data_IF_616963974413
#
_entry.id   IF_616963974413
#
_cell.length_a   1.000
_cell.length_b   1.000
_cell.length_c   1.000
_cell.angle_alpha   90.00
_cell.angle_beta   90.00
_cell.angle_gamma   90.00
#
_symmetry.space_group_name_H-M   'P 1'
#
loop_
_entity.id
_entity.type
_entity.pdbx_description
1 polymer ?
#
# COMPACT_ATOMS: atom_id res chain seq x y z
N UNK A 1 -6.46 -10.40 -34.77
CA UNK A 1 -7.38 -11.23 -33.32
C UNK A 1 -6.90 -10.81 -32.07
N UNK A 2 -5.74 -10.34 -31.57
CA UNK A 2 -5.14 -10.13 -30.37
C UNK A 2 -6.28 -9.09 -29.91
N UNK A 3 -7.22 -8.20 -31.05
CA UNK A 3 -8.02 -6.97 -30.12
C UNK A 3 -9.12 -7.52 -29.26
N UNK A 4 -9.65 -8.44 -30.03
CA UNK A 4 -10.85 -9.40 -29.36
C UNK A 4 -10.47 -9.99 -27.97
N UNK A 5 -9.38 -10.01 -27.98
CA UNK A 5 -8.80 -10.72 -26.48
C UNK A 5 -8.41 -9.71 -25.56
N UNK A 6 -8.22 -8.48 -25.82
CA UNK A 6 -7.58 -7.45 -25.27
C UNK A 6 -8.99 -6.57 -24.89
N UNK A 7 -9.99 -6.36 -25.40
CA UNK A 7 -11.29 -5.87 -25.40
C UNK A 7 -11.85 -6.85 -24.07
N UNK A 8 -12.19 -8.13 -23.85
CA UNK A 8 -12.63 -8.82 -23.21
C UNK A 8 -11.62 -9.12 -21.85
N UNK A 9 -10.60 -8.74 -22.06
CA UNK A 9 -9.68 -8.75 -20.64
C UNK A 9 -10.03 -7.21 -20.29
N UNK A 10 -10.26 -6.04 -20.74
CA UNK A 10 -10.79 -5.08 -20.19
C UNK A 10 -11.50 -4.97 -19.41
N UNK A 11 -12.85 -5.81 -19.63
CA UNK A 11 -13.85 -5.88 -18.98
C UNK A 11 -13.81 -6.59 -17.46
N UNK A 12 -13.07 -7.79 -17.96
CA UNK A 12 -12.72 -8.47 -16.73
C UNK A 12 -11.74 -7.78 -15.34
N UNK A 13 -10.64 -7.33 -16.15
CA UNK A 13 -9.60 -5.99 -15.29
C UNK A 13 -10.86 -5.28 -14.31
N UNK A 14 -11.63 -4.37 -14.66
CA UNK A 14 -12.91 -3.73 -14.33
C UNK A 14 -13.44 -4.33 -12.87
N UNK A 15 -13.61 -5.49 -13.60
CA UNK A 15 -14.56 -6.42 -13.09
C UNK A 15 -13.49 -6.48 -11.62
N UNK A 16 -12.34 -7.17 -11.71
CA UNK A 16 -11.83 -7.20 -10.61
C UNK A 16 -10.82 -6.38 -9.89
N UNK A 17 -10.98 -5.21 -10.34
CA UNK A 17 -9.74 -4.08 -10.13
C UNK A 17 -10.53 -3.68 -8.16
N UNK A 18 -11.89 -3.96 -7.46
CA UNK A 18 -11.76 -4.39 -6.21
C UNK A 18 -11.40 -4.83 -5.79
N UNK A 19 -10.75 -6.27 -6.07
CA UNK A 19 -10.13 -7.80 -5.27
C UNK A 19 -8.74 -6.83 -5.24
N UNK A 20 -8.04 -6.09 -6.33
CA UNK A 20 -6.82 -5.84 -6.51
C UNK A 20 -6.53 -4.66 -5.12
N UNK A 21 -7.23 -4.25 -5.17
CA UNK A 21 -7.71 -2.63 -4.01
C UNK A 21 -7.68 -3.61 -2.13
N UNK A 22 -8.83 -4.70 -2.45
CA UNK A 22 -8.63 -5.03 -1.35
C UNK A 22 -7.22 -6.13 -0.89
N UNK A 23 -6.29 -6.71 -2.12
CA UNK A 23 -5.21 -7.78 -1.71
C UNK A 23 -4.37 -6.35 -1.27
N UNK A 24 -4.48 -5.01 -1.86
CA UNK A 24 -3.59 -3.69 -1.14
C UNK A 24 -3.61 -3.33 0.16
N UNK A 25 -4.66 -3.52 0.28
CA UNK A 25 -5.06 -3.61 2.20
C UNK A 25 -4.64 -4.30 3.07
N UNK A 26 -4.99 -5.51 2.40
CA UNK A 26 -4.71 -6.82 3.32
C UNK A 26 -2.75 -7.09 3.36
N UNK A 27 -2.42 -6.84 2.62
CA UNK A 27 -0.84 -6.82 2.37
C UNK A 27 0.07 -5.48 3.31
N UNK A 28 -1.11 -4.52 3.56
CA UNK A 28 -1.01 -3.76 3.87
C UNK A 28 0.86 -2.59 3.50
N UNK A 29 0.15 -2.39 2.24
CA UNK A 29 1.03 -1.91 1.57
C UNK A 29 0.46 -0.33 1.27
N UNK A 30 1.49 0.30 1.61
CA UNK A 30 1.28 1.95 2.01
C UNK A 30 1.57 2.76 1.40
N UNK A 31 2.42 2.45 0.99
CA UNK A 31 3.12 3.57 -0.39
C UNK A 31 3.02 2.46 -2.14
N UNK A 32 3.74 3.33 -2.61
CA UNK A 32 3.60 3.10 -4.54
C UNK A 32 2.54 2.01 -5.09
N UNK A 33 1.49 2.30 -4.54
CA UNK A 33 0.20 1.88 -4.86
C UNK A 33 -0.23 1.74 -6.47
N UNK A 34 0.62 2.62 -7.21
CA UNK A 34 -0.20 2.97 -8.51
C UNK A 34 0.98 1.51 -9.16
N UNK A 35 2.20 1.47 -8.59
CA UNK A 35 2.91 -0.22 -8.70
C UNK A 35 2.55 -0.91 -8.57
N UNK A 36 2.26 -1.26 -7.42
CA UNK A 36 1.18 -2.31 -6.98
C UNK A 36 0.16 -2.56 -7.49
N UNK A 37 -0.69 -1.75 -7.78
CA UNK A 37 -2.29 -2.15 -8.82
C UNK A 37 -1.69 -2.21 -9.91
N UNK A 38 -0.65 -2.36 -10.76
CA UNK A 38 0.29 -2.71 -12.18
C UNK A 38 0.56 -4.01 -11.90
N UNK A 39 1.14 -4.45 -11.30
CA UNK A 39 1.78 -5.96 -10.68
C UNK A 39 -0.04 -6.65 -10.25
N UNK A 40 -0.32 -6.03 -9.93
CA UNK A 40 -2.15 -6.97 -9.43
C UNK A 40 -2.61 -6.90 -11.05
N UNK A 41 -2.64 -6.08 -11.57
CA UNK A 41 -3.70 -5.87 -13.45
C UNK A 41 -2.50 -7.43 -13.73
N UNK A 42 -1.32 -7.20 -13.84
CA UNK A 42 -0.43 -7.93 -14.89
C UNK A 42 -0.70 -9.66 -14.42
N UNK A 43 -0.65 -9.31 -13.04
CA UNK A 43 -0.94 -11.06 -12.54
C UNK A 43 -2.02 -11.18 -12.99
N UNK A 44 -3.08 -10.81 -12.73
CA UNK A 44 -5.05 -10.93 -12.92
C UNK A 44 -4.30 -11.05 -14.79
N UNK A 45 -3.82 -10.66 -15.55
CA UNK A 45 -3.60 -10.82 -17.43
C UNK A 45 -2.91 -12.07 -17.20
N UNK A 46 -1.82 -12.61 -16.50
CA UNK A 46 -1.65 -13.81 -16.57
C UNK A 46 -2.42 -15.01 -15.67
N UNK A 47 -3.30 -14.92 -14.54
CA UNK A 47 -4.02 -16.00 -14.00
C UNK A 47 -5.36 -16.15 -15.70
N UNK A 48 -6.06 -14.84 -16.36
CA UNK A 48 -6.77 -14.95 -17.47
C UNK A 48 -6.25 -15.81 -18.38
N UNK A 49 -4.90 -16.32 -18.54
CA UNK A 49 -4.51 -16.13 -20.33
C UNK A 49 -4.30 -17.60 -19.97
N UNK A 50 -3.23 -17.71 -18.32
CA UNK A 50 -3.65 -19.36 -18.26
C UNK A 50 -4.12 -20.33 -17.65
N UNK A 51 -5.59 -19.97 -17.31
CA UNK A 51 -6.79 -20.00 -16.56
C UNK A 51 -7.42 -21.49 -17.81
N UNK A 52 -7.77 -22.05 -17.01
CA UNK A 52 -8.50 -23.39 -17.24
C UNK A 52 -9.80 -24.06 -16.75
N UNK A 53 -11.04 -23.52 -17.40
CA UNK A 53 -12.15 -23.90 -16.60
C UNK A 53 -12.86 -24.95 -16.40
N UNK A 54 -11.86 -26.38 -16.57
CA UNK A 54 -11.94 -27.73 -16.23
C UNK A 54 -11.51 -27.48 -14.72
N UNK A 55 -10.55 -26.71 -14.21
CA UNK A 55 -9.83 -26.45 -12.73
C UNK A 55 -10.55 -26.40 -11.74
N UNK A 56 -11.95 -25.31 -12.25
CA UNK A 56 -12.81 -25.00 -11.42
C UNK A 56 -13.26 -23.54 -11.36
N UNK A 57 -13.03 -22.76 -10.59
CA UNK A 57 -13.52 -21.10 -10.48
C UNK A 57 -12.52 -20.45 -10.72
N UNK A 58 -12.81 -19.23 -11.54
CA UNK A 58 -11.58 -18.29 -11.57
C UNK A 58 -11.49 -17.70 -10.75
N UNK A 59 -12.17 -16.94 -9.61
CA UNK A 59 -12.48 -16.28 -8.68
C UNK A 59 -11.50 -16.61 -7.91
N UNK A 60 -11.33 -17.80 -7.18
CA UNK A 60 -10.14 -18.29 -6.28
C UNK A 60 -9.16 -17.92 -6.73
N UNK A 61 -8.49 -18.61 -8.51
CA UNK A 61 -7.29 -18.61 -8.57
C UNK A 61 -6.77 -17.46 -9.07
N UNK A 62 -7.29 -16.40 -9.45
CA UNK A 62 -7.35 -14.59 -10.03
C UNK A 62 -6.80 -14.42 -8.82
N UNK A 63 -7.61 -14.51 -7.37
CA UNK A 63 -7.13 -14.27 -5.83
C UNK A 63 -5.64 -14.38 -5.49
N UNK A 64 -5.43 -16.01 -5.77
CA UNK A 64 -4.14 -16.62 -5.07
C UNK A 64 -2.99 -15.81 -6.29
N UNK A 65 -3.15 -15.90 -7.53
CA UNK A 65 -2.17 -14.92 -8.63
C UNK A 65 -2.06 -13.50 -8.07
N UNK A 66 -2.86 -12.71 -7.77
CA UNK A 66 -2.56 -11.27 -7.60
C UNK A 66 -1.92 -11.69 -6.18
N UNK A 67 -2.33 -11.90 -5.15
CA UNK A 67 -1.73 -11.98 -3.58
C UNK A 67 -0.43 -12.44 -3.68
N UNK A 68 -0.02 -13.31 -4.93
CA UNK A 68 1.14 -14.12 -4.43
C UNK A 68 2.09 -13.09 -5.42
N UNK A 69 1.47 -12.42 -6.18
CA UNK A 69 2.45 -11.61 -7.14
C UNK A 69 3.02 -9.98 -6.08
N UNK A 70 1.98 -9.28 -5.79
CA UNK A 70 2.07 -8.38 -4.76
C UNK A 70 3.08 -8.77 -3.61
N UNK A 71 2.58 -9.95 -2.96
CA UNK A 71 3.54 -10.59 -1.80
C UNK A 71 5.10 -10.87 -2.04
N UNK A 72 5.23 -11.18 -3.19
CA UNK A 72 7.11 -11.30 -3.95
C UNK A 72 7.39 -9.89 -4.18
N UNK A 73 6.55 -8.92 -4.88
CA UNK A 73 6.73 -7.60 -4.93
C UNK A 73 7.66 -6.72 -4.07
N UNK A 74 6.53 -6.85 -2.30
CA UNK A 74 6.46 -6.29 -1.33
C UNK A 74 8.06 -7.25 -0.29
N UNK A 75 8.56 -8.51 -1.17
CA UNK A 75 9.29 -8.55 -0.41
C UNK A 75 11.03 -8.55 -1.38
N UNK A 76 10.95 -7.89 -2.51
CA UNK A 76 11.78 -7.07 -2.98
C UNK A 76 12.03 -5.98 -2.44
N UNK A 77 10.98 -5.91 -2.19
CA UNK A 77 11.05 -3.95 -1.61
C UNK A 77 11.87 -3.85 -0.66
N UNK A 78 11.23 -4.91 0.18
CA UNK A 78 11.67 -4.84 1.50
C UNK A 78 13.28 -5.17 1.41
N UNK A 79 13.92 -6.07 0.93
CA UNK A 79 14.93 -6.74 1.10
C UNK A 79 15.82 -5.51 -0.05
N UNK A 80 15.43 -4.66 -0.95
CA UNK A 80 16.02 -3.54 -1.40
C UNK A 80 16.19 -2.25 -0.68
N UNK A 81 15.42 -1.95 0.08
CA UNK A 81 15.65 -0.97 1.60
C UNK A 81 16.59 -1.10 2.24
N UNK A 82 16.90 -2.09 2.84
CA UNK A 82 17.63 -2.87 3.52
C UNK A 82 19.38 -2.57 3.30
N UNK A 83 19.42 -2.97 1.66
CA UNK A 83 20.88 -2.57 0.87
C UNK A 83 21.36 -1.18 0.48
N UNK A 84 20.50 -0.57 0.12
CA UNK A 84 21.01 0.59 -0.86
C UNK A 84 20.50 2.24 -0.21
N UNK A 85 21.72 2.56 0.72
CA UNK A 85 21.98 3.86 1.02
C UNK A 85 23.12 4.77 0.29
N UNK A 86 22.89 5.12 -1.47
CA UNK A 86 23.26 5.69 -2.09
C UNK A 86 22.67 6.18 -3.43
N UNK A 87 22.41 7.55 -3.60
CA UNK A 87 21.31 7.60 -4.21
C UNK A 87 22.16 9.21 -4.82
N UNK A 88 22.27 9.05 -6.37
CA UNK A 88 23.36 9.86 -7.11
C UNK A 88 22.43 11.18 -7.45
N UNK A 89 23.00 12.29 -6.85
CA UNK A 89 22.28 13.46 -7.28
C UNK A 89 21.50 13.92 -8.50
N UNK A 90 21.69 13.62 -9.85
CA UNK A 90 20.97 13.32 -11.38
C UNK A 90 19.47 12.81 -10.62
N UNK A 91 19.81 11.53 -10.11
CA UNK A 91 18.44 11.06 -9.53
C UNK A 91 17.55 11.62 -9.04
N UNK A 92 18.13 12.87 -8.12
CA UNK A 92 17.19 13.51 -7.05
C UNK A 92 16.75 14.93 -7.54
N UNK A 93 17.16 15.65 -8.46
CA UNK A 93 17.07 16.63 -9.61
C UNK A 93 15.70 16.41 -9.95
N UNK A 94 15.62 14.82 -10.92
CA UNK A 94 14.18 14.31 -11.52
C UNK A 94 13.48 14.32 -10.77
N UNK A 95 13.08 14.04 -9.39
CA UNK A 95 12.49 13.46 -8.50
C UNK A 95 12.23 15.07 -8.18
N UNK A 96 12.43 15.98 -8.11
CA UNK A 96 11.93 17.49 -7.72
C UNK A 96 11.21 18.18 -8.93
N UNK A 97 12.05 17.64 -10.17
CA UNK A 97 11.12 18.42 -11.17
C UNK A 97 9.20 17.73 -11.63
N UNK A 98 9.18 16.72 -10.70
CA UNK A 98 7.36 16.59 -10.77
C UNK A 98 6.79 17.36 -10.01
N UNK A 99 6.17 18.31 -10.24
CA UNK A 99 5.85 19.57 -9.42
C UNK A 99 4.44 18.85 -8.63
N UNK A 100 4.32 18.81 -7.20
CA UNK A 100 3.76 18.92 -6.49
C UNK A 100 2.69 19.68 -5.97
N UNK A 101 2.29 20.37 -6.83
CA UNK A 101 0.93 21.29 -6.99
C UNK A 101 0.25 20.90 -6.38
N UNK A 102 -0.35 21.11 -5.16
CA UNK A 102 -1.49 20.53 -4.32
C UNK A 102 -0.97 18.77 -3.50
N UNK A 103 -0.04 18.89 -2.60
CA UNK A 103 -0.10 18.05 -1.93
C UNK A 103 -1.33 17.50 -1.25
N UNK A 104 -2.17 16.35 -1.65
CA UNK A 104 -3.37 15.47 -0.66
C UNK A 104 -2.61 15.32 0.90
N UNK A 105 -1.41 15.30 0.98
CA UNK A 105 -0.99 14.96 2.36
C UNK A 105 -0.60 16.15 3.07
N UNK A 106 -1.19 17.27 2.44
CA UNK A 106 -0.23 18.42 3.31
C UNK A 106 -1.33 18.11 4.92
N UNK A 107 -2.68 18.36 4.54
CA UNK A 107 -3.44 18.17 5.74
C UNK A 107 -3.14 16.57 6.83
N UNK A 108 -2.60 16.06 6.19
CA UNK A 108 -2.20 14.57 6.76
C UNK A 108 -0.94 14.47 8.12
N UNK A 109 0.04 16.10 6.91
CA UNK A 109 1.37 16.11 7.58
C UNK A 109 1.01 16.76 8.75
N UNK A 110 0.31 17.76 8.42
CA UNK A 110 0.25 19.04 9.47
C UNK A 110 -0.69 18.14 10.94
N UNK A 111 -0.92 17.19 10.61
CA UNK A 111 -1.64 16.08 11.30
C UNK A 111 -0.79 15.61 12.16
N UNK A 112 0.38 14.44 11.68
CA UNK A 112 1.22 13.61 11.97
C UNK A 112 2.12 14.71 12.51
N UNK A 113 2.48 16.04 12.44
CA UNK A 113 3.71 16.79 13.01
C UNK A 113 3.16 17.56 14.25
N UNK A 114 1.61 17.65 13.95
CA UNK A 114 1.02 17.70 15.93
C UNK A 114 0.95 16.97 16.41
N UNK A 115 0.99 15.65 16.43
CA UNK A 115 0.89 14.55 17.50
C UNK A 115 2.02 14.51 18.41
N UNK A 116 1.86 14.22 19.61
CA UNK A 116 2.71 13.74 20.24
C UNK A 116 3.49 12.99 19.92
N UNK A 117 5.10 13.24 20.46
CA UNK A 117 6.59 12.57 19.84
C UNK A 117 6.59 10.78 19.91
N UNK A 118 5.87 10.19 21.22
CA UNK A 118 5.69 8.77 20.96
C UNK A 118 4.64 8.73 19.86
N UNK A 119 3.72 9.48 19.69
CA UNK A 119 2.40 8.86 18.80
C UNK A 119 2.66 8.83 17.33
N UNK A 120 3.92 9.72 16.91
CA UNK A 120 4.30 10.11 15.63
C UNK A 120 5.29 9.34 15.69
N UNK A 121 6.43 8.38 16.73
CA UNK A 121 7.40 7.85 16.67
C UNK A 121 6.67 6.22 16.23
N UNK A 122 5.66 6.01 16.68
CA UNK A 122 4.72 4.59 16.62
C UNK A 122 4.53 4.62 14.96
N UNK A 123 4.33 5.62 14.66
CA UNK A 123 3.17 5.52 13.23
C UNK A 123 4.53 5.46 12.23
N UNK A 124 5.65 6.17 12.62
CA UNK A 124 7.53 5.89 11.88
C UNK A 124 7.31 4.39 11.91
N UNK A 125 7.76 4.05 13.04
CA UNK A 125 7.91 2.79 12.74
C UNK A 125 7.10 1.78 12.53
N UNK A 126 5.77 1.53 12.13
CA UNK A 126 5.03 0.48 11.76
C UNK A 126 4.95 0.88 10.27
N UNK A 127 5.08 2.18 9.60
CA UNK A 127 4.58 2.25 8.56
C UNK A 127 5.52 2.85 7.20
N UNK A 128 6.59 3.33 7.84
CA UNK A 128 8.09 4.00 7.59
C UNK A 128 9.30 3.04 7.83
N UNK A 129 9.67 2.68 8.74
CA UNK A 129 10.58 1.46 9.45
C UNK A 129 10.05 0.12 9.22
N UNK A 130 9.17 -0.20 8.65
CA UNK A 130 8.15 -1.05 8.45
C UNK A 130 8.06 -2.89 9.72
N UNK A 131 8.09 -2.18 10.79
CA UNK A 131 8.60 -2.97 12.02
C UNK A 131 7.19 -3.60 12.60
N UNK A 132 7.30 -5.09 12.79
CA UNK A 132 6.33 -5.63 13.85
C UNK A 132 5.95 -4.91 14.76
N UNK A 133 4.45 -5.63 15.30
CA UNK A 133 3.85 -5.30 16.39
C UNK A 133 4.80 -5.96 17.91
N UNK A 134 5.41 -6.82 16.96
CA UNK A 134 6.20 -7.54 18.28
C UNK A 134 7.43 -6.79 18.66
N UNK A 135 7.85 -6.04 17.19
CA UNK A 135 9.24 -5.25 17.45
C UNK A 135 8.71 -3.81 18.00
N UNK A 136 8.19 -3.28 17.71
CA UNK A 136 7.75 -1.88 18.30
C UNK A 136 6.92 -2.25 20.07
N UNK A 137 6.32 -3.42 20.57
CA UNK A 137 6.36 -3.77 21.69
C UNK A 137 7.59 -3.67 22.92
N UNK A 138 8.32 -4.52 22.00
CA UNK A 138 9.99 -4.63 22.93
C UNK A 138 10.06 -2.83 22.86
N UNK A 139 10.21 -2.20 21.73
CA UNK A 139 10.70 -0.97 21.32
C UNK A 139 10.14 -0.15 22.34
N UNK A 140 8.85 0.19 22.52
CA UNK A 140 8.05 0.78 23.24
C UNK A 140 7.83 -0.02 24.76
N UNK A 141 8.66 -0.99 25.28
CA UNK A 141 8.50 -1.90 26.45
C UNK A 141 6.73 -1.79 26.72
N UNK A 142 6.01 -2.10 26.02
CA UNK A 142 4.57 -2.66 26.20
C UNK A 142 3.74 -3.98 25.85
N UNK A 143 3.13 -4.30 25.80
CA UNK A 143 2.76 -5.51 25.09
C UNK A 143 2.35 -5.20 23.68
N UNK A 144 2.38 -6.62 22.67
CA UNK A 144 1.48 -6.64 21.49
C UNK A 144 0.25 -6.25 21.64
N UNK A 145 -0.35 -6.43 22.28
CA UNK A 145 -2.23 -6.09 22.64
C UNK A 145 -2.04 -4.79 22.81
N UNK A 146 -1.51 -4.21 23.39
CA UNK A 146 -0.80 -2.58 23.97
C UNK A 146 -0.64 -1.82 22.79
N UNK A 147 0.63 -2.31 21.71
CA UNK A 147 0.62 -1.68 20.50
C UNK A 147 -0.80 -1.99 19.64
N UNK A 148 -1.38 -2.58 19.37
CA UNK A 148 -2.28 -3.22 18.27
C UNK A 148 -3.74 -1.52 19.20
N UNK A 149 -3.84 -2.00 20.46
CA UNK A 149 -4.77 -0.99 21.21
C UNK A 149 -4.40 0.67 20.93
N UNK A 150 -3.27 0.99 20.75
CA UNK A 150 -2.02 1.93 20.91
C UNK A 150 -2.59 2.41 18.79
N UNK A 151 -2.10 1.99 18.40
CA UNK A 151 -2.27 1.96 16.80
C UNK A 151 -3.58 2.56 16.55
N UNK A 152 -5.32 1.83 16.90
CA UNK A 152 -6.84 1.48 16.43
C UNK A 152 -6.69 3.07 17.05
N UNK A 153 -6.42 3.44 18.20
CA UNK A 153 -6.84 4.67 18.89
C UNK A 153 -5.96 5.77 17.79
N UNK A 154 -4.75 5.49 17.60
CA UNK A 154 -4.12 6.66 17.00
C UNK A 154 -4.45 6.86 14.88
N UNK A 155 -5.25 5.73 14.93
CA UNK A 155 -5.39 5.60 13.32
C UNK A 155 -7.07 6.18 13.35
N UNK A 156 -7.91 6.29 14.20
CA UNK A 156 -9.14 6.82 14.30
C UNK A 156 -8.75 8.42 14.84
N UNK A 157 -7.62 8.44 15.78
CA UNK A 157 -7.63 9.92 15.83
C UNK A 157 -7.63 11.21 14.43
N UNK A 158 -6.55 10.31 13.96
CA UNK A 158 -5.93 10.56 12.31
C UNK A 158 -6.99 10.55 11.48
N UNK A 159 -8.11 10.20 11.27
CA UNK A 159 -9.27 10.03 10.57
C UNK A 159 -10.14 11.22 10.98
N UNK A 160 -10.37 11.30 12.47
CA UNK A 160 -11.29 12.28 12.49
C UNK A 160 -10.94 13.56 12.38
N UNK A 161 -9.80 13.61 12.67
CA UNK A 161 -8.92 14.96 12.17
C UNK A 161 -9.02 15.37 10.90
N UNK A 162 -8.74 14.75 9.76
CA UNK A 162 -8.82 14.53 8.37
C UNK A 162 -10.44 14.81 8.15
N UNK A 163 -11.24 14.62 8.46
CA UNK A 163 -12.66 14.52 8.24
C UNK A 163 -12.86 15.95 8.95
N UNK A 164 -12.55 16.31 9.94
CA UNK A 164 -13.13 17.69 10.50
C UNK A 164 -12.07 18.85 9.83
N UNK A 165 -11.19 18.68 9.17
CA UNK A 165 -10.24 19.48 8.31
C UNK A 165 -11.00 19.86 6.84
N UNK A 166 -11.24 18.49 6.40
CA UNK A 166 -12.25 18.79 4.94
C UNK A 166 -13.31 19.56 5.08
N UNK A 167 -13.94 19.23 6.39
CA UNK A 167 -15.58 19.85 6.46
C UNK A 167 -15.12 21.29 6.53
N UNK A 168 -14.06 22.23 6.92
CA UNK A 168 -13.76 23.55 7.38
C UNK A 168 -13.21 24.40 6.16
N UNK A 169 -12.82 23.46 4.79
CA UNK A 169 -12.28 23.81 3.86
C UNK A 169 -13.51 23.79 2.36
N UNK A 170 -14.80 23.47 2.89
CA UNK A 170 -15.60 23.50 1.91
C UNK A 170 -17.17 24.72 2.03
#
# INVERSE_FOLDING_TARGET
MENRKNEKFEEVMEQYEPMISAVIRKLHIYCDFDNFRQTGRFALFQAWTRFDETKGNFTPFAYRSIYGAMLDDLKKESRFSDVNTSVETETLENLAQYDFMEDPNNALHEIITALPPKERELLIKLYVENKTQAECATHFSISVPGIKKRREKLLKKLKDQLTAKQSLEN
#
